data_IF_538961652088
#
_entry.id   IF_538961652088
#
_cell.length_a   1.000
_cell.length_b   1.000
_cell.length_c   1.000
_cell.angle_alpha   90.00
_cell.angle_beta   90.00
_cell.angle_gamma   90.00
#
_symmetry.space_group_name_H-M   'P 1'
#
loop_
_entity.id
_entity.type
_entity.pdbx_description
1 polymer ?
#
# COMPACT_ATOMS: atom_id res chain seq x y z
N UNK A 1 9.29 -17.63 -28.97
CA UNK A 1 9.72 -18.26 -27.38
C UNK A 1 9.92 -19.27 -27.84
N UNK A 2 10.59 -20.58 -27.44
CA UNK A 2 11.11 -21.79 -27.73
C UNK A 2 10.45 -23.09 -27.06
N UNK A 3 10.47 -24.03 -27.31
CA UNK A 3 9.93 -25.16 -26.68
C UNK A 3 10.22 -25.11 -25.51
N UNK A 4 11.59 -25.24 -24.64
CA UNK A 4 12.12 -25.34 -23.98
C UNK A 4 11.68 -24.08 -23.32
N UNK A 5 11.68 -22.96 -23.30
CA UNK A 5 11.40 -21.99 -22.72
C UNK A 5 10.50 -21.97 -22.16
N UNK A 6 9.20 -21.89 -22.34
CA UNK A 6 7.98 -22.26 -22.13
C UNK A 6 7.82 -23.78 -21.13
N UNK A 7 8.33 -24.52 -21.48
CA UNK A 7 8.58 -25.85 -20.77
C UNK A 7 8.92 -25.41 -19.63
N UNK A 8 9.84 -24.33 -18.84
CA UNK A 8 10.55 -24.34 -17.86
C UNK A 8 9.25 -22.79 -17.34
N UNK A 9 8.58 -22.14 -18.06
CA UNK A 9 7.92 -21.24 -17.76
C UNK A 9 6.62 -21.76 -16.91
N UNK A 10 6.53 -22.79 -17.75
CA UNK A 10 5.03 -23.88 -17.22
C UNK A 10 5.36 -24.54 -16.28
N UNK A 11 6.66 -25.13 -15.77
CA UNK A 11 7.21 -25.68 -14.41
C UNK A 11 7.13 -24.19 -13.26
N UNK A 12 7.46 -22.89 -13.74
CA UNK A 12 8.35 -22.45 -13.06
C UNK A 12 6.30 -21.67 -12.07
N UNK A 13 5.15 -21.85 -13.26
CA UNK A 13 4.20 -21.34 -12.41
C UNK A 13 3.42 -22.72 -11.87
N UNK A 14 3.12 -23.93 -12.36
CA UNK A 14 2.93 -24.79 -11.40
C UNK A 14 3.55 -24.93 -10.12
N UNK A 15 4.78 -24.71 -9.63
CA UNK A 15 5.10 -24.61 -8.74
C UNK A 15 5.02 -23.40 -7.83
N UNK A 16 4.62 -22.48 -8.53
CA UNK A 16 3.91 -20.61 -7.34
C UNK A 16 2.38 -21.68 -7.13
N UNK A 17 1.51 -22.41 -7.87
CA UNK A 17 0.31 -22.32 -7.97
C UNK A 17 0.19 -23.46 -6.94
N UNK A 18 0.85 -24.23 -6.67
CA UNK A 18 1.15 -25.13 -5.46
C UNK A 18 1.80 -24.33 -4.33
N UNK A 19 2.47 -23.89 -4.59
CA UNK A 19 2.64 -22.67 -2.76
C UNK A 19 1.70 -21.68 -2.75
N UNK A 20 0.81 -21.63 -3.86
CA UNK A 20 -0.69 -20.88 -3.18
C UNK A 20 -1.29 -21.96 -2.80
N UNK A 21 -1.42 -22.85 -3.17
CA UNK A 21 -2.34 -23.69 -2.90
C UNK A 21 -2.01 -24.04 -1.43
N UNK A 22 -0.64 -24.15 -0.50
CA UNK A 22 -0.14 -24.33 0.72
C UNK A 22 -0.65 -23.46 1.54
N UNK A 23 -0.84 -22.14 1.08
CA UNK A 23 -0.89 -20.98 1.91
C UNK A 23 -2.55 -20.77 2.11
N UNK A 24 -3.16 -20.99 1.12
CA UNK A 24 -4.44 -20.09 1.04
C UNK A 24 -5.73 -21.70 1.57
N UNK A 25 -4.86 -23.14 1.31
CA UNK A 25 -5.51 -23.98 2.03
C UNK A 25 -7.33 -24.28 0.90
N UNK A 26 -6.91 -24.41 0.44
CA UNK A 26 -8.64 -24.66 -0.60
C UNK A 26 -10.07 -25.58 0.07
N UNK A 27 -9.16 -26.41 0.62
CA UNK A 27 -10.13 -27.02 1.18
C UNK A 27 -10.77 -26.46 2.63
N UNK A 28 -10.33 -25.86 3.58
CA UNK A 28 -10.34 -24.97 4.59
C UNK A 28 -10.92 -23.77 4.20
N UNK A 29 -10.86 -23.20 3.14
CA UNK A 29 -12.03 -21.96 2.45
C UNK A 29 -12.96 -22.61 2.55
N UNK A 30 -12.90 -23.50 1.71
CA UNK A 30 -14.61 -24.27 1.39
C UNK A 30 -15.45 -24.73 2.21
N UNK A 31 -14.65 -25.41 3.57
CA UNK A 31 -15.46 -25.48 4.63
C UNK A 31 -15.86 -24.58 5.54
N UNK A 32 -14.93 -23.41 5.25
CA UNK A 32 -15.16 -22.15 5.89
C UNK A 32 -16.48 -21.41 5.66
N UNK A 33 -17.01 -21.30 3.92
CA UNK A 33 -17.93 -20.78 3.57
C UNK A 33 -18.89 -22.06 3.61
N UNK A 34 -18.92 -23.27 3.69
CA UNK A 34 -20.15 -24.00 4.12
C UNK A 34 -20.60 -23.45 5.71
N UNK A 35 -19.55 -23.56 6.39
CA UNK A 35 -19.95 -23.21 8.07
C UNK A 35 -20.85 -21.13 7.93
N UNK A 36 -20.23 -20.24 7.10
CA UNK A 36 -21.10 -19.16 7.22
C UNK A 36 -22.21 -20.05 6.33
N UNK A 37 -22.39 -20.47 5.21
CA UNK A 37 -23.77 -20.53 4.66
C UNK A 37 -24.50 -21.33 5.52
N UNK A 38 -24.13 -22.21 6.31
CA UNK A 38 -25.01 -22.83 7.56
C UNK A 38 -25.80 -21.59 9.07
N UNK A 39 -24.44 -20.62 9.46
CA UNK A 39 -25.01 -19.90 9.86
C UNK A 39 -26.19 -18.63 9.61
N UNK A 40 -25.86 -18.49 8.46
CA UNK A 40 -27.08 -17.57 7.64
C UNK A 40 -28.07 -18.34 7.36
N UNK A 41 -28.31 -19.58 7.62
CA UNK A 41 -29.60 -20.07 7.65
C UNK A 41 -30.53 -19.63 9.03
N UNK A 42 -29.68 -19.48 9.83
CA UNK A 42 -30.18 -19.26 11.30
C UNK A 42 -31.19 -17.88 11.34
N UNK A 43 -32.40 -17.48 11.41
CA UNK A 43 -33.45 -16.43 11.27
C UNK A 43 -32.77 -15.54 11.88
N UNK A 44 -31.86 -15.93 13.27
CA UNK A 44 -31.58 -14.85 14.39
C UNK A 44 -30.29 -14.52 14.02
N UNK A 45 -29.16 -14.70 13.00
CA UNK A 45 -28.40 -14.00 12.34
C UNK A 45 -28.57 -12.65 12.07
N UNK A 46 -29.33 -12.69 10.94
CA UNK A 46 -29.90 -11.24 10.52
C UNK A 46 -30.02 -10.35 11.61
N UNK A 47 -30.51 -10.41 12.59
CA UNK A 47 -30.59 -9.25 13.67
C UNK A 47 -29.70 -8.65 14.39
N UNK A 48 -28.38 -9.27 13.82
CA UNK A 48 -26.82 -8.50 13.95
C UNK A 48 -26.77 -8.00 12.51
N UNK A 49 -27.07 -6.37 12.26
CA UNK A 49 -26.98 -6.05 11.14
C UNK A 49 -25.11 -5.94 11.42
N UNK A 50 -24.34 -5.60 12.04
CA UNK A 50 -22.96 -5.32 12.10
C UNK A 50 -22.23 -6.85 11.79
N UNK A 51 -22.81 -8.15 12.40
CA UNK A 51 -22.20 -9.53 12.29
C UNK A 51 -22.88 -9.49 11.11
N UNK A 52 -23.90 -9.52 10.32
CA UNK A 52 -24.07 -9.90 9.37
C UNK A 52 -23.11 -9.23 8.31
N UNK A 53 -23.05 -7.90 8.10
CA UNK A 53 -22.26 -7.01 7.69
C UNK A 53 -20.97 -8.10 7.53
N UNK A 54 -19.73 -8.03 8.25
CA UNK A 54 -18.34 -8.73 8.35
C UNK A 54 -18.62 -9.62 7.94
N UNK A 55 -19.54 -10.94 7.93
CA UNK A 55 -19.86 -12.08 7.53
C UNK A 55 -19.99 -12.24 6.15
N UNK A 56 -20.86 -10.96 5.87
CA UNK A 56 -21.13 -11.28 4.35
C UNK A 56 -19.70 -10.50 3.36
N UNK A 57 -19.31 -9.37 3.68
CA UNK A 57 -18.26 -9.34 3.70
C UNK A 57 -16.71 -10.70 3.64
N UNK A 58 -16.82 -11.55 4.31
CA UNK A 58 -15.54 -12.63 4.50
C UNK A 58 -15.97 -13.78 3.64
N UNK A 59 -17.26 -13.58 3.21
CA UNK A 59 -17.85 -14.85 2.20
C UNK A 59 -17.61 -14.36 0.97
N UNK A 60 -17.77 -13.04 0.46
CA UNK A 60 -17.11 -12.30 -0.56
C UNK A 60 -15.69 -12.52 -1.09
N UNK A 61 -14.76 -12.29 -0.27
CA UNK A 61 -13.79 -12.58 -0.37
C UNK A 61 -13.47 -13.73 -0.33
N UNK A 62 -13.62 -14.20 0.70
CA UNK A 62 -13.33 -16.02 0.55
C UNK A 62 -13.75 -17.05 -1.07
N UNK A 63 -15.38 -16.38 -1.44
CA UNK A 63 -15.43 -16.85 -2.81
C UNK A 63 -14.48 -16.66 -3.58
N UNK A 64 -14.39 -14.78 -3.97
CA UNK A 64 -13.54 -13.99 -4.72
C UNK A 64 -12.30 -14.58 -4.84
N UNK A 65 -11.25 -15.41 -3.46
CA UNK A 65 -10.22 -15.49 -3.74
C UNK A 65 -10.48 -17.21 -4.03
N UNK A 66 -11.33 -18.00 -4.00
CA UNK A 66 -11.46 -19.55 -4.26
C UNK A 66 -11.85 -19.36 -5.84
N UNK A 67 -12.67 -19.05 -6.52
CA UNK A 67 -12.78 -18.88 -7.88
C UNK A 67 -11.81 -18.38 -8.54
N UNK A 68 -10.80 -17.17 -7.91
CA UNK A 68 -9.85 -16.81 -8.97
C UNK A 68 -8.80 -17.80 -9.07
N UNK A 69 -8.33 -18.22 -7.72
CA UNK A 69 -7.40 -19.19 -7.71
C UNK A 69 -7.95 -20.86 -8.17
N UNK A 70 -9.43 -20.95 -8.67
CA UNK A 70 -9.68 -22.48 -9.42
C UNK A 70 -9.60 -22.01 -10.29
N UNK A 71 -9.83 -20.43 -11.30
CA UNK A 71 -9.82 -20.50 -12.68
C UNK A 71 -8.54 -20.27 -13.22
N UNK A 72 -7.62 -19.56 -12.56
CA UNK A 72 -5.97 -19.97 -12.93
C UNK A 72 -5.38 -21.31 -13.18
N UNK A 73 -5.68 -22.25 -11.89
CA UNK A 73 -5.20 -23.49 -12.14
C UNK A 73 -5.39 -23.96 -12.87
N UNK A 74 -7.29 -24.42 -13.28
CA UNK A 74 -7.44 -24.70 -14.68
C UNK A 74 -6.78 -24.45 -16.29
N UNK A 75 -6.94 -23.06 -15.88
CA UNK A 75 -6.01 -22.18 -17.12
C UNK A 75 -4.60 -22.74 -17.27
N UNK A 76 -4.03 -23.02 -16.35
CA UNK A 76 -2.55 -23.76 -16.43
C UNK A 76 -2.03 -25.13 -16.20
N UNK A 77 -3.26 -25.49 -15.66
CA UNK A 77 -3.13 -26.98 -16.40
C UNK A 77 -4.04 -27.38 -17.85
N UNK A 78 -4.99 -26.75 -18.38
CA UNK A 78 -5.16 -26.82 -19.39
C UNK A 78 -4.00 -26.52 -20.53
N UNK A 79 -3.29 -25.23 -20.43
CA UNK A 79 -2.18 -25.22 -20.59
C UNK A 79 -1.12 -26.03 -21.02
N UNK A 80 -0.69 -26.82 -19.95
CA UNK A 80 0.29 -27.70 -20.07
C UNK A 80 -0.33 -29.04 -20.85
N UNK A 81 -1.59 -29.67 -20.82
CA UNK A 81 -1.92 -30.52 -20.92
C UNK A 81 -2.15 -30.27 -23.00
N UNK A 82 -2.48 -29.13 -23.28
CA UNK A 82 -2.09 -28.62 -24.68
C UNK A 82 -0.77 -28.52 -25.41
N UNK A 83 0.02 -28.17 -24.27
CA UNK A 83 1.18 -27.74 -24.70
C UNK A 83 1.96 -29.61 -25.20
N UNK A 84 1.44 -30.22 -24.10
CA UNK A 84 2.14 -31.93 -24.35
C UNK A 84 1.44 -32.80 -25.39
N UNK A 85 0.26 -32.34 -26.04
CA UNK A 85 -0.64 -33.03 -26.99
C UNK A 85 0.57 -31.94 -28.39
N UNK A 86 0.25 -30.73 -28.49
CA UNK A 86 1.02 -30.16 -29.56
C UNK A 86 1.69 -30.62 -29.65
N UNK A 87 3.20 -30.53 -28.64
CA UNK A 87 4.51 -31.16 -29.02
C UNK A 87 4.69 -32.75 -29.58
N UNK A 88 3.42 -33.97 -28.81
CA UNK A 88 3.59 -34.97 -29.93
C UNK A 88 3.03 -35.09 -31.21
N UNK A 89 2.17 -34.02 -31.30
CA UNK A 89 1.53 -33.89 -32.41
C UNK A 89 2.29 -33.41 -33.75
N UNK A 90 3.55 -32.84 -33.36
CA UNK A 90 3.81 -31.32 -34.03
C UNK A 90 3.31 -30.49 -34.61
N UNK A 91 2.00 -29.69 -34.09
CA UNK A 91 1.33 -28.64 -34.30
C UNK A 91 1.76 -27.57 -33.71
N UNK A 92 2.77 -26.58 -34.63
CA UNK A 92 3.24 -25.55 -34.84
C UNK A 92 2.38 -24.78 -34.81
N UNK A 93 1.10 -24.64 -34.94
CA UNK A 93 -0.29 -23.53 -34.86
C UNK A 93 -0.69 -23.32 -33.51
N UNK A 94 -0.54 -24.56 -32.99
CA UNK A 94 -1.31 -24.41 -31.20
C UNK A 94 0.33 -24.37 -30.64
N UNK A 95 1.40 -24.56 -30.54
CA UNK A 95 2.28 -24.11 -30.40
C UNK A 95 2.63 -22.49 -30.27
N UNK A 96 2.53 -22.11 -31.42
CA UNK A 96 2.68 -20.60 -31.40
C UNK A 96 1.61 -19.80 -30.71
N UNK A 97 0.16 -19.84 -30.53
CA UNK A 97 -1.29 -19.76 -29.98
C UNK A 97 -0.19 -19.68 -28.39
N UNK A 98 -0.21 -20.80 -27.97
CA UNK A 98 0.19 -21.14 -26.37
C UNK A 98 1.69 -20.23 -26.15
N UNK A 99 2.30 -19.56 -27.28
CA UNK A 99 3.60 -18.74 -26.29
C UNK A 99 3.11 -17.63 -26.73
N UNK A 100 2.11 -17.01 -27.66
CA UNK A 100 1.43 -15.79 -27.50
C UNK A 100 0.52 -15.74 -26.53
N UNK A 101 -0.11 -16.58 -25.51
CA UNK A 101 -0.80 -16.59 -24.49
C UNK A 101 -0.19 -16.24 -23.32
N UNK A 102 0.98 -17.05 -23.19
CA UNK A 102 2.02 -17.35 -22.01
C UNK A 102 2.04 -15.94 -21.41
N UNK A 103 2.38 -14.78 -21.25
CA UNK A 103 1.97 -13.57 -20.89
C UNK A 103 0.76 -12.89 -20.00
N UNK A 104 -0.04 -13.51 -20.45
CA UNK A 104 -1.88 -13.84 -19.97
C UNK A 104 -2.05 -14.53 -18.83
N UNK A 105 -1.09 -15.99 -19.19
CA UNK A 105 -1.02 -17.13 -17.70
C UNK A 105 -0.15 -16.76 -17.27
N UNK A 106 0.82 -16.06 -17.03
CA UNK A 106 2.28 -15.65 -16.32
C UNK A 106 1.58 -14.72 -15.31
N UNK A 107 0.56 -13.42 -16.21
CA UNK A 107 0.19 -12.52 -15.04
C UNK A 107 -1.17 -13.20 -14.51
N UNK A 108 -1.93 -13.88 -14.72
CA UNK A 108 -3.13 -14.44 -14.14
C UNK A 108 -2.94 -15.26 -12.68
N UNK A 109 -1.25 -15.68 -12.90
CA UNK A 109 -0.48 -16.86 -11.90
C UNK A 109 -0.04 -15.59 -10.53
N UNK A 110 0.44 -14.66 -11.23
CA UNK A 110 0.98 -13.40 -10.49
C UNK A 110 -0.19 -12.69 -9.85
N UNK A 111 -1.28 -12.28 -10.35
CA UNK A 111 -2.36 -11.91 -9.49
C UNK A 111 -2.88 -12.46 -8.36
N UNK A 112 -3.19 -13.69 -8.50
CA UNK A 112 -3.25 -14.75 -7.53
C UNK A 112 -2.96 -14.85 -6.48
N UNK A 113 -0.93 -14.68 -6.75
CA UNK A 113 -0.40 -14.53 -5.74
C UNK A 113 -0.21 -13.27 -5.09
N UNK A 114 -0.52 -12.00 -5.69
CA UNK A 114 -0.85 -10.70 -5.18
C UNK A 114 -2.23 -10.64 -4.07
N UNK A 115 -3.11 -11.02 -4.78
CA UNK A 115 -4.59 -11.13 -3.97
C UNK A 115 -4.66 -12.31 -2.93
N UNK A 116 -3.66 -12.74 -2.54
CA UNK A 116 -3.26 -13.46 -1.30
C UNK A 116 -2.54 -13.16 -0.18
N UNK A 117 -1.43 -12.08 -0.62
CA UNK A 117 -0.90 -11.39 -0.18
C UNK A 117 -1.28 -10.11 0.52
N UNK A 118 -2.47 -9.60 0.22
CA UNK A 118 -3.58 -8.51 0.08
C UNK A 118 -4.58 -9.26 1.18
N UNK A 119 -4.68 -10.26 1.80
CA UNK A 119 -5.45 -11.41 2.72
C UNK A 119 -5.10 -10.64 4.12
N UNK A 120 -4.50 -9.34 4.48
CA UNK A 120 -4.68 -9.51 5.93
C UNK A 120 -6.06 -8.31 6.59
N UNK A 121 -6.05 -8.46 7.77
CA UNK A 121 -7.39 -8.01 8.23
C UNK A 121 -8.08 -6.05 7.76
N UNK A 122 -6.55 -4.98 7.74
CA UNK A 122 -7.00 -4.33 7.02
C UNK A 122 -6.34 -3.91 5.43
N UNK A 123 -6.23 -4.86 4.99
CA UNK A 123 -5.91 -4.75 3.69
C UNK A 123 -6.58 -4.31 2.36
N UNK A 124 -8.04 -4.65 2.76
CA UNK A 124 -9.08 -3.72 1.99
C UNK A 124 -9.34 -2.64 2.65
N UNK A 125 -8.59 -2.03 3.47
CA UNK A 125 -8.40 -0.41 3.61
C UNK A 125 -8.64 0.30 2.52
N UNK A 126 -8.65 1.52 3.12
CA UNK A 126 -8.34 2.58 2.42
C UNK A 126 -6.95 2.89 2.80
N UNK A 127 -6.29 4.19 2.10
CA UNK A 127 -4.72 4.43 2.77
C UNK A 127 -4.26 5.52 3.08
N UNK A 128 -4.02 5.95 4.49
CA UNK A 128 -3.54 7.51 4.94
C UNK A 128 -2.28 6.84 4.84
N UNK A 129 -1.90 8.32 4.08
CA UNK A 129 -0.30 8.47 3.82
C UNK A 129 0.38 10.24 4.87
N UNK A 130 1.12 9.88 5.14
CA UNK A 130 1.77 11.04 5.26
C UNK A 130 3.53 11.24 4.98
N UNK A 131 3.35 11.85 4.74
CA UNK A 131 5.46 12.14 4.11
C UNK A 131 5.78 13.41 4.81
N UNK A 132 6.98 13.56 5.46
CA UNK A 132 7.83 14.31 5.86
C UNK A 132 8.92 14.35 5.68
N UNK A 133 9.34 15.70 5.02
CA UNK A 133 11.10 15.71 4.25
C UNK A 133 11.98 15.54 5.84
N UNK A 134 13.15 14.42 5.74
CA UNK A 134 13.87 14.73 6.66
C UNK A 134 15.48 15.50 6.41
N UNK A 135 16.59 15.16 7.27
CA UNK A 135 17.46 16.02 6.78
C UNK A 135 18.05 16.21 5.34
N UNK A 136 18.27 17.11 4.78
CA UNK A 136 18.57 18.02 3.58
C UNK A 136 17.90 19.59 3.21
N UNK A 137 17.23 20.19 3.98
CA UNK A 137 16.87 21.51 3.98
C UNK A 137 16.10 21.65 2.80
N UNK A 138 15.83 23.07 2.04
CA UNK A 138 15.24 22.93 0.59
C UNK A 138 14.87 21.67 -0.08
N UNK A 139 16.31 21.18 -0.10
CA UNK A 139 16.19 19.91 -1.32
C UNK A 139 15.27 18.27 -0.76
N UNK A 140 15.19 18.41 0.99
CA UNK A 140 14.42 17.35 1.15
C UNK A 140 13.16 17.80 1.39
N UNK A 141 12.73 19.22 1.20
CA UNK A 141 11.15 19.11 1.19
C UNK A 141 10.94 19.00 -0.19
N UNK A 142 11.92 19.81 -1.03
CA UNK A 142 11.24 19.25 -2.62
C UNK A 142 11.24 17.71 -2.81
N UNK A 143 12.34 16.91 -2.55
CA UNK A 143 12.25 15.39 -2.38
C UNK A 143 10.71 15.09 -1.77
N UNK A 144 10.36 15.48 -0.66
CA UNK A 144 8.77 14.85 -0.24
C UNK A 144 7.69 15.76 -1.55
N UNK A 145 8.33 16.72 -2.01
CA UNK A 145 6.61 17.01 -2.79
C UNK A 145 6.85 15.70 -4.14
N UNK A 146 8.27 15.45 -4.46
CA UNK A 146 8.18 14.46 -5.45
C UNK A 146 7.52 12.87 -5.20
N UNK A 147 7.77 12.61 -3.88
CA UNK A 147 7.29 11.55 -3.46
C UNK A 147 5.81 11.69 -3.56
N UNK A 148 5.04 12.51 -2.82
CA UNK A 148 3.93 12.99 -2.55
C UNK A 148 3.15 12.94 -4.19
N UNK A 149 4.02 13.47 -5.45
CA UNK A 149 3.26 13.59 -6.78
C UNK A 149 3.32 11.96 -7.15
N UNK A 150 4.39 11.31 -6.67
CA UNK A 150 4.41 9.98 -7.50
C UNK A 150 3.35 9.14 -6.98
N UNK A 151 2.86 9.03 -5.48
CA UNK A 151 2.04 8.34 -5.12
C UNK A 151 0.46 8.69 -5.41
N UNK A 152 0.24 10.31 -6.21
CA UNK A 152 -0.94 10.58 -6.11
C UNK A 152 -1.11 10.29 -7.80
N UNK A 153 0.07 9.96 -8.78
CA UNK A 153 -0.04 9.59 -10.15
C UNK A 153 0.14 8.17 -9.95
N UNK A 154 0.23 7.19 -8.90
CA UNK A 154 0.26 5.95 -8.81
C UNK A 154 -1.46 5.48 -8.91
N UNK A 155 -1.93 6.43 -7.83
CA UNK A 155 -3.33 6.62 -7.47
C UNK A 155 -3.75 6.63 -8.54
N UNK A 156 -4.12 7.58 -9.54
CA UNK A 156 -4.72 7.76 -10.97
C UNK A 156 -4.91 6.94 -11.40
N UNK A 157 -3.14 6.03 -11.88
CA UNK A 157 -2.95 5.07 -12.99
C UNK A 157 -4.09 4.00 -12.23
N UNK A 158 -4.15 3.43 -11.04
CA UNK A 158 -5.34 2.32 -10.31
C UNK A 158 -6.34 2.73 -10.13
N UNK A 159 -6.96 4.18 -10.71
CA UNK A 159 -8.67 4.44 -10.93
C UNK A 159 -8.53 4.51 -9.48
N UNK A 160 -7.82 5.14 -8.49
CA UNK A 160 -8.19 5.13 -7.09
C UNK A 160 -8.34 6.82 -6.91
N UNK A 161 -9.09 7.27 -5.51
CA UNK A 161 -9.51 8.79 -5.72
C UNK A 161 -8.74 9.04 -4.18
N UNK A 162 -7.83 10.76 -4.39
CA UNK A 162 -7.34 10.86 -3.31
C UNK A 162 -8.08 12.35 -2.88
N UNK A 163 -7.81 12.32 -1.30
CA UNK A 163 -7.95 13.57 -0.66
C UNK A 163 -7.25 14.23 0.27
N UNK A 164 -6.71 15.55 0.25
CA UNK A 164 -5.78 16.04 1.13
C UNK A 164 -6.38 16.42 2.12
N UNK A 165 -6.25 15.62 3.65
CA UNK A 165 -6.10 16.15 4.93
C UNK A 165 -5.11 17.05 5.35
N UNK A 166 -3.85 17.03 4.95
CA UNK A 166 -3.02 18.40 5.79
C UNK A 166 -2.31 18.49 4.47
N UNK A 167 -1.70 19.73 4.26
CA UNK A 167 -0.42 20.51 3.36
C UNK A 167 0.00 21.70 3.93
N UNK A 168 1.26 21.86 4.05
CA UNK A 168 2.13 22.40 4.40
C UNK A 168 3.23 23.13 3.28
N UNK A 169 2.96 23.84 2.79
CA UNK A 169 3.98 24.31 1.90
C UNK A 169 5.20 24.57 2.21
N UNK A 170 6.21 24.55 1.77
CA UNK A 170 7.81 24.72 1.86
C UNK A 170 7.68 26.51 1.95
N UNK A 171 9.29 26.88 2.50
CA UNK A 171 9.22 28.34 2.75
C UNK A 171 10.28 28.56 0.56
N UNK A 172 10.95 27.93 0.57
CA UNK A 172 11.48 27.93 -0.80
C UNK A 172 10.79 27.27 -1.81
N UNK A 173 10.78 26.02 -1.30
CA UNK A 173 10.41 24.87 -2.59
C UNK A 173 9.95 23.85 -1.74
N UNK A 174 9.25 22.74 -2.38
CA UNK A 174 9.04 21.71 -1.73
C UNK A 174 7.73 21.97 -0.66
N UNK A 175 7.27 20.90 0.49
CA UNK A 175 6.65 20.44 1.50
C UNK A 175 7.15 20.33 2.45
N UNK A 176 6.94 21.29 3.92
CA UNK A 176 6.93 20.74 4.81
C UNK A 176 6.42 19.54 5.57
N UNK A 177 5.38 19.38 4.84
CA UNK A 177 4.37 17.73 5.25
C UNK A 177 2.99 17.89 4.30
N UNK A 178 3.04 16.73 4.25
CA UNK A 178 1.57 16.41 3.79
C UNK A 178 0.91 14.97 4.08
N UNK A 179 -0.15 15.53 4.90
CA UNK A 179 -1.56 14.17 4.67
C UNK A 179 -2.31 13.86 3.68
N UNK A 180 -2.42 12.83 3.34
CA UNK A 180 -3.37 12.69 2.28
C UNK A 180 -4.36 10.94 2.55
N UNK A 181 -4.81 10.97 2.38
CA UNK A 181 -6.16 9.90 1.64
C UNK A 181 -5.93 9.34 0.44
N UNK A 182 -5.74 7.87 -0.17
CA UNK A 182 -6.12 7.03 -0.96
C UNK A 182 -6.96 6.21 -0.83
N UNK A 183 -8.46 6.25 -1.41
CA UNK A 183 -9.55 5.63 -1.54
C UNK A 183 -9.57 4.94 -2.85
N UNK A 184 -9.62 3.53 -2.50
CA UNK A 184 -9.45 2.34 -3.34
C UNK A 184 -9.37 1.17 -2.13
N UNK A 185 -9.82 0.53 -3.52
CA UNK A 185 -9.97 -1.63 -2.76
C UNK A 185 -8.23 -1.83 -2.59
N UNK A 186 -8.06 -1.82 -1.33
CA UNK A 186 -6.79 -2.79 -1.11
C UNK A 186 -5.49 -1.54 -1.23
N UNK A 187 -6.01 -0.04 -1.17
CA UNK A 187 -4.94 0.67 -0.98
C UNK A 187 -3.91 0.70 -0.07
N UNK A 188 -4.63 0.49 0.63
CA UNK A 188 -3.44 0.10 2.14
C UNK A 188 -2.46 -1.07 2.23
N UNK A 189 -3.12 -2.40 1.68
CA UNK A 189 -2.02 -3.21 1.68
C UNK A 189 -1.22 -3.80 0.34
N UNK A 190 -1.75 -2.91 -0.51
CA UNK A 190 -0.21 -2.41 -1.54
C UNK A 190 0.47 -1.65 -1.22
N UNK A 191 0.30 -0.48 0.10
CA UNK A 191 0.92 0.57 0.09
C UNK A 191 1.32 0.45 2.12
N UNK A 192 1.40 -0.37 2.11
CA UNK A 192 1.69 -0.95 4.03
C UNK A 192 3.01 -1.02 4.37
N UNK A 193 3.62 -1.48 2.98
CA UNK A 193 5.49 -1.93 3.11
C UNK A 193 6.24 -0.43 2.39
N UNK A 194 5.15 0.38 2.31
CA UNK A 194 6.21 1.65 1.47
C UNK A 194 6.33 2.58 3.02
N UNK A 195 5.85 2.24 4.65
CA UNK A 195 6.30 2.67 5.68
C UNK A 195 8.17 3.08 5.79
N UNK A 196 8.96 4.13 5.97
CA UNK A 196 10.45 4.29 5.94
C UNK A 196 10.68 5.10 4.98
N UNK A 197 12.15 5.44 5.28
CA UNK A 197 12.64 6.50 4.78
C UNK A 197 13.15 6.22 3.46
N UNK A 198 12.79 7.20 2.34
CA UNK A 198 13.25 6.92 1.11
C UNK A 198 14.39 7.95 1.22
N UNK A 199 15.07 7.48 0.08
CA UNK A 199 16.65 8.28 -0.11
C UNK A 199 16.51 9.11 -1.74
N UNK A 200 16.70 10.19 -1.98
CA UNK A 200 17.13 10.38 -2.97
C UNK A 200 18.49 11.29 -3.22
N UNK A 201 19.16 10.79 -4.57
CA UNK A 201 20.64 11.10 -4.58
C UNK A 201 20.56 12.01 -6.17
N UNK A 202 21.05 12.84 -6.44
CA UNK A 202 21.04 14.23 -7.64
C UNK A 202 21.69 15.24 -8.04
N UNK A 203 21.66 15.85 -8.68
CA UNK A 203 22.37 16.98 -8.46
C UNK A 203 20.99 18.37 -8.02
N UNK A 204 21.29 18.98 -7.40
CA UNK A 204 20.31 19.88 -6.52
C UNK A 204 20.32 20.99 -7.45
N UNK A 205 19.08 21.15 -8.22
CA UNK A 205 18.57 22.41 -8.77
C UNK A 205 18.95 23.90 -7.78
N UNK A 206 18.82 23.36 -6.64
CA UNK A 206 18.83 24.92 -5.63
C UNK A 206 20.69 24.97 -5.18
N UNK A 207 21.80 24.41 -5.79
CA UNK A 207 22.87 24.11 -5.84
C UNK A 207 23.70 25.54 -6.48
N UNK A 208 23.76 26.43 -6.34
CA UNK A 208 24.29 27.08 -7.61
C UNK A 208 25.72 26.28 -7.90
N UNK A 209 26.43 25.66 -7.12
CA UNK A 209 27.60 24.83 -8.15
C UNK A 209 27.23 23.60 -8.39
N UNK A 210 25.90 23.05 -8.48
CA UNK A 210 25.76 22.15 -9.47
C UNK A 210 26.00 20.67 -8.24
N UNK A 211 26.57 20.73 -7.07
CA UNK A 211 26.94 19.30 -6.83
C UNK A 211 26.01 18.34 -6.19
N UNK A 212 26.44 17.13 -6.25
CA UNK A 212 24.86 16.05 -6.17
C UNK A 212 24.89 16.05 -4.23
N UNK A 213 23.98 16.22 -4.23
CA UNK A 213 23.28 15.90 -2.61
C UNK A 213 22.47 14.44 -2.53
N UNK A 214 22.57 14.22 -1.28
CA UNK A 214 21.38 13.47 -1.13
C UNK A 214 20.48 13.87 0.13
N UNK A 215 19.28 13.57 -0.13
CA UNK A 215 17.92 13.94 0.61
C UNK A 215 17.24 13.09 1.01
N UNK A 216 16.58 13.27 2.81
CA UNK A 216 15.70 12.03 2.91
C UNK A 216 14.27 12.35 3.21
N UNK A 217 13.52 12.03 2.81
CA UNK A 217 12.45 11.82 3.32
C UNK A 217 11.27 10.64 3.43
N UNK A 218 10.58 10.88 5.19
CA UNK A 218 10.11 9.43 5.58
C UNK A 218 8.53 9.62 4.94
N UNK A 219 7.82 8.55 4.86
CA UNK A 219 6.58 8.30 4.77
C UNK A 219 6.32 6.85 5.42
N UNK A 220 4.61 7.76 6.04
CA UNK A 220 3.99 6.95 6.91
C UNK A 220 2.62 6.53 6.08
N UNK A 221 2.56 5.23 6.42
CA UNK A 221 1.15 4.35 5.87
C UNK A 221 0.20 4.03 7.25
N UNK A 222 -0.91 4.74 7.29
CA UNK A 222 -1.92 3.81 8.22
C UNK A 222 -3.12 3.66 7.29
N UNK A 223 -3.91 2.42 7.81
CA UNK A 223 -5.51 2.15 7.27
C UNK A 223 -6.36 3.16 7.51
N UNK A 224 -6.95 3.39 6.93
CA UNK A 224 -8.47 4.04 7.31
C UNK A 224 -9.42 3.37 7.69
N UNK A 225 -9.07 3.57 9.37
CA UNK A 225 -10.53 2.82 10.17
C UNK A 225 -11.70 3.18 10.09
N UNK A 226 -12.96 2.19 9.80
CA UNK A 226 -14.04 2.44 10.08
C UNK A 226 -14.53 3.22 11.28
N UNK A 227 -14.83 3.70 11.86
CA UNK A 227 -15.74 4.44 12.95
C UNK A 227 -15.70 3.80 14.02
N UNK A 228 -16.33 2.58 13.90
CA UNK A 228 -16.95 0.86 14.58
C UNK A 228 -15.66 0.34 15.13
N UNK A 229 -14.38 0.94 14.91
CA UNK A 229 -13.24 -0.01 15.87
C UNK A 229 -13.36 0.90 17.06
N UNK A 230 -13.02 0.19 18.25
CA UNK A 230 -13.17 0.71 19.48
C UNK A 230 -11.88 1.02 20.49
N UNK A 231 -11.16 1.94 19.55
CA UNK A 231 -10.11 2.85 20.22
C UNK A 231 -10.35 3.52 21.17
N UNK A 232 -11.02 3.27 22.45
CA UNK A 232 -10.91 4.43 23.66
C UNK A 232 -9.86 5.17 23.70
N UNK A 233 -10.00 6.64 23.45
CA UNK A 233 -8.97 7.90 23.14
C UNK A 233 -9.45 8.78 24.80
N UNK A 234 -9.12 8.45 25.75
CA UNK A 234 -8.94 9.55 27.43
C UNK A 234 -9.10 10.55 26.96
N UNK A 235 -10.10 11.91 26.96
CA UNK A 235 -9.95 12.57 26.87
C UNK A 235 -8.74 13.76 27.43
N UNK A 236 -8.73 13.17 28.55
CA UNK A 236 -7.17 13.41 29.39
C UNK A 236 -6.20 13.20 28.64
N UNK A 237 -6.04 12.17 27.72
CA UNK A 237 -4.83 11.92 27.34
C UNK A 237 -4.40 12.82 26.14
N UNK A 238 -5.25 13.48 25.57
CA UNK A 238 -5.42 14.21 24.37
C UNK A 238 -5.22 15.77 24.98
N UNK A 239 -4.60 16.51 23.74
CA UNK A 239 -4.92 18.12 23.74
C UNK A 239 -4.78 18.56 22.47
N UNK A 240 -5.80 19.30 22.38
CA UNK A 240 -6.21 20.41 21.49
C UNK A 240 -5.78 21.44 21.28
N UNK A 241 -4.89 21.63 19.90
CA UNK A 241 -4.59 23.15 19.72
C UNK A 241 -5.30 23.41 18.50
N UNK A 242 -6.18 24.54 18.70
CA UNK A 242 -6.86 25.42 17.84
C UNK A 242 -6.13 26.24 17.01
N UNK A 243 -6.10 26.49 15.46
CA UNK A 243 -5.03 27.82 15.07
C UNK A 243 -5.42 28.03 13.56
N UNK A 244 -5.12 29.69 13.33
CA UNK A 244 -5.74 29.57 11.63
C UNK A 244 -4.60 28.89 10.60
N UNK A 245 -5.56 28.31 9.76
CA UNK A 245 -5.16 27.77 8.49
C UNK A 245 -3.81 28.65 7.66
N UNK A 246 -2.77 27.76 7.52
CA UNK A 246 -2.22 28.15 6.48
C UNK A 246 -2.03 27.67 5.22
N UNK A 247 -1.72 28.81 4.70
CA UNK A 247 -2.61 28.59 3.23
C UNK A 247 -2.73 29.45 2.22
N UNK A 248 -3.00 29.57 1.01
CA UNK A 248 -3.28 30.60 -0.07
C UNK A 248 -4.95 29.94 -0.14
N UNK A 249 -5.54 31.65 0.75
CA UNK A 249 -6.74 31.27 1.11
C UNK A 249 -7.15 32.71 0.87
N UNK A 250 -8.68 33.33 1.39
CA UNK A 250 -9.29 34.56 0.99
C UNK A 250 -9.50 34.81 2.64
N UNK A 251 -10.13 35.89 3.18
CA UNK A 251 -10.16 36.70 4.41
C UNK A 251 -10.27 35.64 5.32
N UNK A 252 -11.42 34.69 5.10
CA UNK A 252 -11.65 33.49 5.61
C UNK A 252 -10.85 33.04 6.93
N UNK A 253 -9.86 32.09 5.83
CA UNK A 253 -8.56 31.59 5.95
C UNK A 253 -7.69 32.37 7.24
N UNK A 254 -7.43 33.64 6.74
CA UNK A 254 -6.64 34.19 8.13
C UNK A 254 -6.99 34.79 9.22
N UNK A 255 -8.36 34.58 9.08
CA UNK A 255 -9.15 35.34 10.52
C UNK A 255 -9.74 34.19 11.58
N UNK A 256 -10.36 32.97 10.91
CA UNK A 256 -10.85 31.72 12.03
C UNK A 256 -9.78 30.77 12.07
N UNK A 257 -10.13 30.50 13.54
CA UNK A 257 -9.13 29.27 13.84
C UNK A 257 -9.95 28.22 13.86
N UNK A 258 -9.86 27.64 12.20
CA UNK A 258 -10.53 26.13 11.84
C UNK A 258 -9.34 25.39 11.79
N UNK A 259 -8.67 25.29 11.99
CA UNK A 259 -7.39 24.62 11.91
C UNK A 259 -7.27 23.60 13.18
N UNK A 260 -7.24 22.62 13.45
CA UNK A 260 -7.25 21.49 14.46
C UNK A 260 -5.56 20.61 14.92
N UNK A 261 -4.84 20.91 15.51
CA UNK A 261 -4.07 19.49 15.88
C UNK A 261 -3.97 18.91 17.46
N UNK A 262 -3.82 17.75 17.20
CA UNK A 262 -4.19 17.11 18.13
C UNK A 262 -3.44 16.46 18.68
N UNK A 263 -2.32 16.63 19.86
CA UNK A 263 -1.30 15.81 20.51
C UNK A 263 -2.06 14.80 21.57
N UNK A 264 -1.53 13.47 21.47
CA UNK A 264 -1.91 12.34 22.14
C UNK A 264 -0.19 11.98 22.89
N UNK A 265 -0.61 12.29 24.57
CA UNK A 265 0.52 12.77 25.54
C UNK A 265 1.62 10.92 26.03
N UNK A 266 0.18 10.23 25.86
CA UNK A 266 1.14 8.87 25.85
C UNK A 266 2.11 8.41 25.25
N UNK A 267 1.76 8.51 24.05
CA UNK A 267 2.71 7.99 22.60
C UNK A 267 3.37 9.11 21.47
N UNK A 268 2.89 10.66 22.41
CA UNK A 268 3.60 11.30 21.50
C UNK A 268 3.44 12.02 20.40
N UNK A 269 1.99 11.12 19.98
CA UNK A 269 1.63 10.80 18.37
C UNK A 269 0.92 12.39 18.20
N UNK A 270 1.38 13.38 17.29
CA UNK A 270 0.57 14.08 16.72
C UNK A 270 -0.28 14.24 15.09
N UNK A 271 -1.04 15.06 15.58
CA UNK A 271 -2.14 15.02 14.31
C UNK A 271 -2.71 16.19 13.74
N UNK A 272 -2.64 16.68 13.03
CA UNK A 272 -3.21 18.19 12.74
C UNK A 272 -4.04 18.12 11.54
N UNK A 273 -5.37 18.97 10.69
CA UNK A 273 -5.68 19.01 10.15
C UNK A 273 -6.92 20.37 9.78
N UNK A 274 -6.61 21.05 8.59
CA UNK A 274 -6.73 22.29 8.32
C UNK A 274 -7.65 22.29 7.28
N UNK A 275 -8.14 20.92 6.21
CA UNK A 275 -8.80 21.16 5.11
C UNK A 275 -9.98 21.60 4.71
N UNK A 276 -10.99 21.39 5.99
CA UNK A 276 -12.40 21.86 6.01
C UNK A 276 -12.26 23.74 6.66
N UNK A 277 -13.08 24.48 6.21
CA UNK A 277 -13.56 25.39 6.80
C UNK A 277 -14.53 25.66 8.11
N UNK A 278 -14.66 24.62 8.50
CA UNK A 278 -15.27 23.87 9.54
C UNK A 278 -14.28 22.77 10.61
N UNK A 279 -14.18 23.82 11.66
CA UNK A 279 -13.50 23.71 12.58
C UNK A 279 -13.99 22.24 13.46
N UNK A 280 -15.47 21.70 13.11
CA UNK A 280 -15.63 20.82 13.98
C UNK A 280 -15.27 19.55 12.85
N UNK A 281 -15.15 19.50 11.56
CA UNK A 281 -14.93 18.59 10.76
C UNK A 281 -13.76 18.28 10.29
N UNK A 282 -12.94 19.22 10.56
CA UNK A 282 -11.51 19.28 11.00
C UNK A 282 -10.95 18.51 12.22
N UNK A 283 -11.83 18.70 13.24
CA UNK A 283 -11.62 18.33 14.90
C UNK A 283 -12.00 16.33 14.63
N UNK A 284 -12.96 16.20 13.74
CA UNK A 284 -13.39 14.60 13.29
C UNK A 284 -12.18 13.94 12.60
N UNK A 285 -11.85 14.60 11.55
CA UNK A 285 -10.62 13.94 10.41
C UNK A 285 -9.80 13.85 11.41
N UNK A 286 -9.45 15.04 12.28
CA UNK A 286 -7.68 14.43 13.12
C UNK A 286 -8.04 13.23 14.44
N UNK A 287 -9.01 13.47 14.71
CA UNK A 287 -9.38 12.22 15.87
C UNK A 287 -9.21 10.74 14.98
N UNK A 288 -9.69 10.42 13.89
CA UNK A 288 -9.87 9.53 12.92
C UNK A 288 -8.36 9.67 12.52
N UNK A 289 -8.02 10.52 12.04
CA UNK A 289 -6.34 10.10 11.79
C UNK A 289 -5.61 9.63 13.00
N UNK A 290 -5.81 10.35 14.52
CA UNK A 290 -4.92 10.02 15.39
C UNK A 290 -5.67 8.46 15.64
N UNK A 291 -6.61 7.88 15.68
CA UNK A 291 -7.13 6.31 16.28
C UNK A 291 -6.70 6.02 14.99
N UNK A 292 -5.97 6.07 13.54
CA UNK A 292 -5.28 5.36 12.60
C UNK A 292 -3.68 4.54 12.96
N UNK A 293 -3.23 6.13 13.86
CA UNK A 293 -1.85 5.92 13.78
C UNK A 293 -1.77 5.06 15.53
N UNK A 294 -2.50 5.02 15.84
CA UNK A 294 -2.92 4.13 17.27
C UNK A 294 -3.04 3.22 16.87
N UNK A 295 -3.63 2.57 16.14
CA UNK A 295 -4.19 1.15 15.98
C UNK A 295 -3.00 1.08 15.21
N UNK A 296 -2.25 1.15 14.15
CA UNK A 296 -0.87 0.76 13.63
C UNK A 296 0.20 0.80 14.83
N UNK A 297 0.36 1.50 15.45
CA UNK A 297 0.90 1.57 16.66
C UNK A 297 1.27 0.20 17.45
N UNK A 298 -0.17 0.19 17.98
CA UNK A 298 -0.91 -1.32 19.07
C UNK A 298 -0.32 -2.78 17.79
N UNK A 299 -0.74 -2.65 17.00
CA UNK A 299 -0.49 -3.95 15.91
C UNK A 299 1.00 -3.98 15.79
N UNK A 300 1.87 -2.91 15.61
CA UNK A 300 3.43 -2.93 15.35
C UNK A 300 3.77 -3.72 17.14
N UNK A 301 3.68 -3.06 17.95
CA UNK A 301 3.77 -3.98 19.30
C UNK A 301 3.32 -5.17 19.66
N UNK A 302 2.13 -5.47 18.89
CA UNK A 302 1.45 -7.11 18.97
C UNK A 302 2.50 -8.28 18.37
N UNK A 303 2.78 -7.57 17.30
CA UNK A 303 3.35 -8.41 16.01
C UNK A 303 5.36 -8.01 16.57
N UNK A 304 5.70 -7.11 17.03
CA UNK A 304 6.78 -7.19 17.87
C UNK A 304 7.00 -7.70 19.16
N UNK A 305 5.97 -8.23 19.58
CA UNK A 305 5.63 -8.75 21.43
C UNK A 305 5.81 -10.49 20.08
N UNK A 306 5.38 -10.91 19.45
CA UNK A 306 5.10 -11.94 18.46
C UNK A 306 6.57 -12.55 17.81
N UNK A 307 7.75 -11.53 17.94
CA UNK A 307 8.88 -11.81 16.94
C UNK A 307 9.53 -11.13 18.48
N UNK A 308 10.35 -12.14 18.97
CA UNK A 308 11.54 -11.98 19.67
C UNK A 308 12.68 -10.99 19.03
N UNK A 309 12.74 -10.15 17.67
CA UNK A 309 13.40 -9.46 17.19
C UNK A 309 13.73 -8.26 17.23
N UNK A 310 14.76 -7.64 17.53
CA UNK A 310 15.41 -6.26 17.69
C UNK A 310 14.24 -5.10 17.51
N UNK A 311 14.04 -4.51 17.87
CA UNK A 311 13.54 -2.98 17.74
C UNK A 311 14.75 -2.70 16.62
N UNK A 312 14.49 -2.47 15.51
CA UNK A 312 14.98 -1.27 14.92
C UNK A 312 14.47 0.10 15.12
N UNK A 313 15.32 0.65 15.37
CA UNK A 313 15.03 2.38 16.15
C UNK A 313 15.17 2.97 14.63
N UNK A 314 13.85 3.21 14.35
CA UNK A 314 13.77 4.50 13.09
C UNK A 314 14.57 5.29 12.85
N UNK A 315 16.17 4.85 12.96
CA UNK A 315 17.26 5.45 12.79
C UNK A 315 17.38 6.02 11.42
N UNK A 316 18.37 6.84 11.08
CA UNK A 316 18.43 7.64 9.54
C UNK A 316 19.15 6.01 8.99
N UNK A 317 19.77 5.02 9.40
CA UNK A 317 20.62 3.70 8.44
C UNK A 317 19.18 3.18 7.81
N UNK A 318 18.39 2.89 8.48
CA UNK A 318 17.68 1.89 7.48
C UNK A 318 16.34 2.68 6.49
N UNK A 319 16.96 2.95 5.63
CA UNK A 319 16.23 3.36 4.45
C UNK A 319 15.86 1.86 3.54
N UNK A 320 14.45 2.49 3.07
CA UNK A 320 14.06 1.08 2.46
C UNK A 320 14.31 1.08 1.09
N UNK A 321 14.05 2.80 0.44
CA UNK A 321 14.47 2.23 -1.21
C UNK A 321 15.32 3.73 -1.45
N UNK A 322 16.24 3.84 -2.58
CA UNK A 322 16.90 4.97 -2.92
C UNK A 322 16.82 4.81 -4.12
N UNK A 323 16.51 6.24 -4.77
CA UNK A 323 16.57 6.79 -6.18
C UNK A 323 17.57 7.18 -6.12
N UNK A 324 18.15 6.86 -7.11
CA UNK A 324 19.88 7.54 -7.65
C UNK A 324 19.63 7.90 -9.25
N UNK A 325 19.98 9.59 -9.18
CA UNK A 325 19.07 10.14 -11.01
C UNK A 325 20.88 10.35 -11.10
N UNK A 326 22.06 10.40 -10.20
CA UNK A 326 23.27 11.25 -11.04
C UNK A 326 24.22 10.28 -9.72
N UNK A 327 25.19 9.63 -10.49
CA UNK A 327 25.70 9.59 -11.81
C UNK A 327 25.34 8.80 -13.02
N UNK A 328 24.58 7.56 -12.77
CA UNK A 328 23.04 7.08 -13.01
C UNK A 328 22.35 6.70 -12.50
N UNK A 329 21.26 6.59 -13.64
CA UNK A 329 20.20 6.83 -13.42
C UNK A 329 19.34 5.00 -12.74
N UNK A 330 19.30 4.86 -11.29
CA UNK A 330 18.69 3.23 -10.53
C UNK A 330 17.53 3.72 -9.39
N UNK A 331 16.35 2.93 -9.03
CA UNK A 331 15.71 3.23 -8.23
C UNK A 331 15.97 1.60 -7.27
N UNK A 332 16.53 1.32 -6.13
CA UNK A 332 16.69 0.10 -5.74
C UNK A 332 16.17 0.08 -4.24
N UNK A 333 15.03 -1.33 -4.34
CA UNK A 333 14.74 -1.29 -3.36
C UNK A 333 15.16 -2.05 -2.04
N UNK A 334 15.61 -2.03 -0.50
CA UNK A 334 16.24 -2.88 0.15
C UNK A 334 15.92 -4.04 0.35
N UNK A 335 14.72 -3.99 0.31
CA UNK A 335 13.73 -5.20 1.31
C UNK A 335 13.56 -6.24 0.04
N UNK A 336 13.18 -6.15 -1.30
CA UNK A 336 13.17 -7.43 -2.03
C UNK A 336 14.98 -7.45 -3.01
N UNK A 337 15.20 -6.29 -2.37
CA UNK A 337 16.99 -6.26 -3.23
C UNK A 337 17.10 -6.13 -4.89
N UNK A 338 15.89 -5.52 -5.13
CA UNK A 338 15.30 -5.17 -6.71
C UNK A 338 15.99 -4.06 -6.70
N UNK A 339 16.88 -3.55 -8.57
CA UNK A 339 16.55 -2.79 -8.68
C UNK A 339 15.93 -2.02 -10.52
N UNK A 340 15.65 -1.14 -10.47
CA UNK A 340 14.88 -0.72 -11.26
C UNK A 340 15.66 0.60 -12.49
N UNK A 341 15.73 0.61 -13.52
CA UNK A 341 16.08 1.62 -14.21
C UNK A 341 15.49 2.70 -14.81
N UNK A 342 14.41 2.79 -14.83
CA UNK A 342 13.27 3.31 -15.25
C UNK A 342 13.11 4.29 -14.09
N UNK A 343 14.04 5.18 -13.33
CA UNK A 343 13.21 6.08 -12.68
C UNK A 343 12.31 7.05 -13.05
N UNK A 344 12.59 7.82 -14.07
CA UNK A 344 11.25 8.79 -14.58
C UNK A 344 9.97 8.01 -14.65
N UNK A 345 9.69 7.07 -14.94
CA UNK A 345 8.35 6.37 -15.10
C UNK A 345 7.70 6.16 -13.28
N UNK A 346 9.19 5.56 -12.69
CA UNK A 346 8.90 5.55 -11.58
C UNK A 346 8.47 6.48 -10.71
N UNK A 347 9.27 7.60 -10.90
CA UNK A 347 8.65 9.01 -10.10
C UNK A 347 7.14 9.51 -10.38
N UNK A 348 7.30 8.83 -11.77
CA UNK A 348 5.82 9.30 -12.41
C UNK A 348 4.67 8.70 -12.04
N UNK A 349 4.52 7.46 -11.11
CA UNK A 349 3.86 6.94 -10.58
C UNK A 349 3.98 5.16 -11.15
N UNK A 350 4.50 4.60 -12.24
CA UNK A 350 4.91 3.48 -12.49
C UNK A 350 5.46 2.61 -11.19
N UNK A 351 4.79 2.33 -9.90
CA UNK A 351 5.44 1.69 -8.91
C UNK A 351 5.32 0.25 -8.52
N UNK A 352 3.73 -0.60 -9.51
CA UNK A 352 3.17 -1.18 -8.97
C UNK A 352 4.50 -2.79 -9.13
N UNK A 353 5.30 -2.65 -10.16
CA UNK A 353 6.04 -3.88 -9.80
C UNK A 353 7.15 -4.12 -8.82
N UNK A 354 7.26 -2.35 -7.93
CA UNK A 354 7.89 -2.42 -6.70
C UNK A 354 6.99 -2.50 -5.65
N UNK A 355 6.25 -2.33 -5.56
CA UNK A 355 4.95 -2.53 -4.22
C UNK A 355 5.13 -4.20 -4.59
N UNK A 356 4.38 -4.89 -5.31
CA UNK A 356 4.31 -6.14 -5.33
C UNK A 356 5.45 -6.78 -5.70
N UNK A 357 6.68 -6.74 -5.70
CA UNK A 357 8.18 -7.00 -5.37
C UNK A 357 8.31 -7.34 -4.12
N UNK A 358 7.95 -6.00 -3.58
CA UNK A 358 7.78 -5.90 -1.78
C UNK A 358 7.17 -6.90 -1.16
N UNK A 359 6.27 -7.01 -1.52
CA UNK A 359 5.03 -8.11 -0.94
C UNK A 359 5.46 -9.93 -1.12
N UNK A 360 6.30 -9.98 -2.36
CA UNK A 360 6.09 -10.78 -2.84
C UNK A 360 7.50 -11.49 -1.91
N UNK A 361 8.52 -10.94 -1.51
CA UNK A 361 9.49 -10.72 -0.76
C UNK A 361 9.44 -10.99 0.59
N UNK A 362 8.63 -10.81 1.06
CA UNK A 362 7.99 -10.41 2.44
C UNK A 362 7.50 -11.61 3.05
N UNK A 363 6.29 -13.01 1.64
CA UNK A 363 5.70 -13.81 1.97
C UNK A 363 6.46 -15.24 2.36
#
# INVERSE_FOLDING_TARGET
>A
MDNYTYSELLKSLQNKCDNIALIIKPEKIKQELERIEKEQEDPNFWQDVLKARDTNKEKVRLNRLLETYQKTKSSLDESVELFELAQNDNDEVTLSLLYEEAPVLEHSVQKVEIEIMLSGENDASNAIITIQPGAGGTESQDWASILYRMYLRWAERRGFKSEILDYQDGEEAGIKGVAFIIKGENAYGYLKNENGVHRLVRISPFDANAKRHTSFASVQISPELDDDIDIEIDEKDVRYDYYRASGAGGQHVNKTESAVRITHFPTGIVVQCQNDRSQHKNKASALKMLKSKLYELELEKQQSSAKNEEKSEIGWGHQIRSYVLAPYQQVKDARSNTAYSNVEAILDGDIDAILEGVLIAKA
#
